data_IF_846622133620
#
_entry.id   IF_846622133620
#
_cell.length_a   1.000
_cell.length_b   1.000
_cell.length_c   1.000
_cell.angle_alpha   90.00
_cell.angle_beta   90.00
_cell.angle_gamma   90.00
#
_symmetry.space_group_name_H-M   'P 1'
#
loop_
_entity.id
_entity.type
_entity.pdbx_description
1 polymer ?
#
# COMPACT_ATOMS: atom_id res chain seq x y z
N UNK A 1 10.29 2.70 -7.03
CA UNK A 1 9.73 2.05 -8.12
C UNK A 1 10.80 2.32 -9.74
N UNK A 2 10.68 1.34 -10.57
CA UNK A 2 11.02 1.83 -11.64
C UNK A 2 10.08 2.63 -12.58
N UNK A 3 10.47 3.58 -13.24
CA UNK A 3 9.69 4.19 -14.01
C UNK A 3 8.55 5.71 -13.20
N UNK A 4 9.04 5.44 -11.90
CA UNK A 4 7.86 6.52 -11.39
C UNK A 4 8.31 7.87 -11.97
N UNK A 5 8.93 8.17 -12.59
CA UNK A 5 8.41 9.52 -13.65
C UNK A 5 7.61 9.47 -14.69
N UNK A 6 7.01 8.46 -15.12
CA UNK A 6 5.89 8.44 -15.80
C UNK A 6 4.74 8.54 -14.96
N UNK A 7 4.54 8.34 -13.65
CA UNK A 7 3.11 8.31 -12.93
C UNK A 7 3.09 9.70 -12.71
N UNK A 8 1.64 9.92 -12.94
CA UNK A 8 0.67 11.17 -13.22
C UNK A 8 -0.12 11.43 -11.99
N UNK A 9 0.46 12.25 -10.98
CA UNK A 9 0.03 12.50 -9.53
C UNK A 9 -1.41 13.59 -9.78
N UNK A 10 -2.21 13.33 -9.04
CA UNK A 10 -3.81 14.05 -9.61
C UNK A 10 -3.41 15.13 -8.59
N UNK A 11 -2.90 15.42 -7.20
CA UNK A 11 -2.66 16.25 -6.39
C UNK A 11 -1.84 17.66 -6.86
N UNK A 12 -0.79 17.02 -8.00
CA UNK A 12 -0.13 18.04 -8.98
C UNK A 12 -0.50 18.21 -9.83
N UNK A 13 -0.79 17.53 -10.41
CA UNK A 13 -1.51 17.71 -12.17
C UNK A 13 -2.54 17.05 -12.51
N UNK A 14 -3.96 17.90 -11.42
CA UNK A 14 -5.23 17.76 -12.10
C UNK A 14 -5.55 17.77 -13.34
N UNK A 15 -5.58 18.60 -14.18
CA UNK A 15 -5.71 18.77 -15.65
C UNK A 15 -5.16 17.65 -16.31
N UNK A 16 -3.84 17.08 -16.56
CA UNK A 16 -3.70 16.30 -16.98
C UNK A 16 -3.90 14.62 -16.87
N UNK A 17 -4.60 14.57 -15.28
CA UNK A 17 -5.36 13.31 -15.41
C UNK A 17 -6.57 13.35 -15.43
N UNK A 18 -7.37 14.48 -16.11
CA UNK A 18 -8.54 15.00 -17.00
C UNK A 18 -8.33 15.01 -18.26
N UNK A 19 -7.23 14.83 -18.33
CA UNK A 19 -6.92 14.71 -20.45
C UNK A 19 -6.63 13.21 -20.49
N UNK A 20 -6.37 12.54 -19.35
CA UNK A 20 -6.07 11.08 -19.39
C UNK A 20 -7.47 10.29 -19.70
N UNK A 21 -8.30 10.61 -18.66
CA UNK A 21 -9.36 10.10 -18.19
C UNK A 21 -9.95 10.47 -19.89
N UNK A 22 -10.30 11.40 -20.44
CA UNK A 22 -10.84 12.07 -21.24
C UNK A 22 -10.43 11.14 -22.86
N UNK A 23 -9.39 11.30 -22.88
CA UNK A 23 -8.83 10.15 -23.88
C UNK A 23 -8.44 8.58 -23.45
N UNK A 24 -9.08 7.87 -22.48
CA UNK A 24 -8.49 6.87 -22.19
C UNK A 24 -9.76 5.47 -23.15
N UNK A 25 -9.59 4.50 -23.42
CA UNK A 25 -10.34 3.71 -23.82
C UNK A 25 -10.38 2.44 -23.01
N UNK A 26 -9.57 2.53 -22.11
CA UNK A 26 -9.71 1.36 -21.08
C UNK A 26 -9.27 1.69 -20.17
N UNK A 27 -10.21 1.86 -18.44
CA UNK A 27 -9.47 2.13 -17.38
C UNK A 27 -9.08 0.77 -16.81
N UNK A 28 -8.18 1.28 -15.86
CA UNK A 28 -7.76 -0.19 -14.44
C UNK A 28 -8.08 0.43 -13.36
N UNK A 29 -9.03 -0.03 -12.86
CA UNK A 29 -8.75 0.78 -11.51
C UNK A 29 -8.07 -0.61 -10.33
N UNK A 30 -7.19 -0.12 -10.36
CA UNK A 30 -6.31 -1.02 -9.14
C UNK A 30 -6.34 -1.01 -7.42
N UNK A 31 -6.86 -1.77 -6.58
CA UNK A 31 -6.32 -1.32 -5.12
C UNK A 31 -7.30 -0.94 -4.57
N UNK A 32 -8.62 -0.53 -4.75
CA UNK A 32 -9.34 0.24 -4.37
C UNK A 32 -10.97 -0.44 -4.98
N UNK A 33 -11.81 -0.50 -3.88
CA UNK A 33 -13.23 -1.07 -4.30
C UNK A 33 -14.57 -0.03 -4.19
N UNK A 34 -14.19 1.32 -3.81
CA UNK A 34 -15.01 2.23 -4.00
C UNK A 34 -13.73 3.55 -4.99
N UNK A 35 -15.06 4.35 -5.47
CA UNK A 35 -14.48 5.54 -6.12
C UNK A 35 -13.96 6.80 -5.23
N UNK A 36 -14.81 7.01 -4.29
CA UNK A 36 -14.24 7.59 -2.74
C UNK A 36 -12.59 7.37 -2.51
N UNK A 37 -12.61 6.08 -2.95
CA UNK A 37 -10.64 5.99 -1.84
C UNK A 37 -10.06 6.22 -3.10
N UNK A 38 -10.03 7.21 -4.17
CA UNK A 38 -9.07 7.79 -4.86
C UNK A 38 -9.69 9.33 -4.55
N UNK A 39 -9.83 10.11 -3.50
CA UNK A 39 -10.23 11.45 -3.19
C UNK A 39 -10.64 12.35 -3.56
N UNK A 40 -9.97 13.18 -4.39
CA UNK A 40 -10.38 13.85 -5.29
C UNK A 40 -10.47 13.91 -7.04
N UNK A 41 -9.88 12.95 -7.18
CA UNK A 41 -10.19 12.02 -8.45
C UNK A 41 -11.53 11.25 -8.81
N UNK A 42 -12.24 11.04 -7.52
CA UNK A 42 -13.50 10.62 -7.99
C UNK A 42 -14.23 10.97 -9.08
N UNK A 43 -14.62 12.21 -8.68
CA UNK A 43 -15.53 13.02 -9.59
C UNK A 43 -14.74 12.86 -10.99
N UNK A 44 -13.47 12.69 -11.35
CA UNK A 44 -13.25 12.22 -12.88
C UNK A 44 -13.15 11.08 -13.19
N UNK A 45 -13.13 10.08 -12.14
CA UNK A 45 -13.22 9.15 -12.50
C UNK A 45 -14.80 8.32 -12.86
N UNK A 46 -15.33 8.77 -12.40
CA UNK A 46 -16.99 8.79 -12.69
C UNK A 46 -17.38 8.86 -13.73
N UNK A 47 -16.98 10.50 -14.20
CA UNK A 47 -17.56 10.86 -15.37
C UNK A 47 -16.38 10.52 -16.62
N UNK A 48 -15.65 9.69 -16.47
CA UNK A 48 -14.97 8.86 -17.10
C UNK A 48 -15.56 7.56 -18.15
N UNK A 49 -15.95 8.30 -19.65
CA UNK A 49 -16.67 7.33 -20.28
C UNK A 49 -16.37 5.73 -20.55
N UNK A 50 -14.98 5.88 -20.24
CA UNK A 50 -14.14 4.51 -21.11
C UNK A 50 -14.87 3.29 -20.20
N UNK A 51 -15.15 2.01 -20.07
CA UNK A 51 -14.83 0.70 -19.62
C UNK A 51 -14.03 0.61 -18.58
N UNK A 52 -14.30 0.53 -17.57
CA UNK A 52 -13.62 0.41 -16.18
C UNK A 52 -13.38 -1.09 -15.73
N UNK A 53 -12.01 -1.86 -15.44
CA UNK A 53 -11.89 -2.92 -15.26
C UNK A 53 -11.61 -2.58 -13.46
N UNK A 54 -11.99 -3.23 -12.52
CA UNK A 54 -11.14 -3.38 -10.93
C UNK A 54 -10.71 -4.82 -10.57
N UNK A 55 -10.11 -4.53 -10.59
CA UNK A 55 -9.23 -5.42 -9.55
C UNK A 55 -8.38 -4.83 -8.62
N UNK A 56 -8.69 -5.57 -7.11
CA UNK A 56 -8.96 -5.33 -6.00
C UNK A 56 -8.91 -6.63 -5.05
N UNK A 57 -8.28 -6.37 -3.87
CA UNK A 57 -8.58 -7.82 -2.38
C UNK A 57 -9.71 -6.93 -1.27
N UNK A 58 -10.11 -5.52 -1.22
CA UNK A 58 -10.97 -5.07 -0.32
C UNK A 58 -12.15 -5.68 -0.48
N UNK A 59 -12.83 -5.82 0.73
CA UNK A 59 -14.39 -6.45 0.60
C UNK A 59 -15.12 -5.20 0.34
N UNK A 60 -16.53 -5.71 -0.09
CA UNK A 60 -17.51 -4.66 -0.62
C UNK A 60 -17.27 -3.76 -1.81
N UNK A 61 -16.82 -4.26 -3.28
CA UNK A 61 -17.31 -3.40 -4.11
C UNK A 61 -17.95 -3.29 -4.09
N UNK A 62 -17.76 -1.55 -4.72
CA UNK A 62 -19.55 -0.66 -4.99
C UNK A 62 -18.94 -0.09 -6.24
N UNK A 63 -17.55 -0.18 -6.96
CA UNK A 63 -18.18 0.58 -8.44
C UNK A 63 -18.73 -0.11 -9.15
N UNK A 64 -19.34 0.97 -10.17
CA UNK A 64 -19.99 0.11 -11.80
C UNK A 64 -18.80 -0.35 -13.05
N UNK A 65 -18.20 -1.28 -12.86
CA UNK A 65 -17.34 -1.60 -13.97
C UNK A 65 -17.84 -2.33 -15.15
N UNK A 66 -17.21 -2.75 -16.23
CA UNK A 66 -17.39 -4.06 -16.94
C UNK A 66 -17.17 -5.00 -16.71
N UNK A 67 -15.64 -5.53 -15.96
CA UNK A 67 -15.32 -6.85 -15.09
C UNK A 67 -14.64 -6.23 -13.70
N UNK A 68 -15.56 -7.30 -12.70
CA UNK A 68 -14.67 -6.97 -11.58
C UNK A 68 -13.75 -8.01 -10.96
N UNK A 69 -12.81 -7.94 -10.74
CA UNK A 69 -12.14 -8.99 -10.59
C UNK A 69 -11.68 -8.96 -8.73
N UNK A 70 -12.34 -9.05 -7.69
CA UNK A 70 -12.21 -8.76 -5.92
C UNK A 70 -12.05 -10.27 -5.60
N UNK A 71 -10.82 -10.01 -4.92
CA UNK A 71 -10.69 -11.71 -3.84
C UNK A 71 -10.15 -11.13 -2.78
N UNK A 72 -11.14 -11.16 -1.52
CA UNK A 72 -10.43 -10.35 0.01
C UNK A 72 -9.60 -11.45 -0.06
N UNK A 73 -9.60 -12.75 -0.34
CA UNK A 73 -9.06 -13.50 0.39
C UNK A 73 -7.40 -13.94 -0.08
N UNK A 74 -7.40 -12.77 -0.84
CA UNK A 74 -5.50 -13.24 -1.85
C UNK A 74 -5.14 -11.91 -0.85
N UNK A 75 -3.97 -11.68 -0.88
CA UNK A 75 -2.80 -10.98 -0.14
C UNK A 75 -2.80 -9.64 -0.37
N UNK A 76 -2.90 -9.30 -1.92
CA UNK A 76 -3.04 -7.89 -2.14
C UNK A 76 -3.35 -8.10 -3.77
N UNK A 77 -3.51 -7.14 -4.34
CA UNK A 77 -4.31 -6.53 -5.40
C UNK A 77 -2.72 -7.17 -6.53
N UNK A 78 -1.68 -6.71 -5.89
CA UNK A 78 -0.71 -7.09 -6.84
C UNK A 78 -0.46 -8.52 -7.14
N UNK A 79 -0.96 -9.57 -5.73
CA UNK A 79 -0.68 -11.07 -6.03
C UNK A 79 -1.95 -10.93 -6.95
N UNK A 80 -3.24 -10.74 -7.45
CA UNK A 80 -4.00 -10.61 -8.22
C UNK A 80 -3.68 -10.67 -9.79
N UNK A 81 -2.83 -9.38 -10.06
CA UNK A 81 -2.13 -9.06 -10.91
C UNK A 81 -1.37 -9.78 -11.05
N UNK A 82 -0.56 -10.39 -10.56
CA UNK A 82 0.28 -11.78 -10.72
C UNK A 82 0.13 -13.08 -11.73
N UNK A 83 -1.26 -13.18 -11.06
CA UNK A 83 -2.40 -14.67 -10.93
C UNK A 83 -2.85 -14.09 -12.42
N UNK A 84 -3.54 -13.36 -12.78
CA UNK A 84 -3.81 -12.85 -14.00
C UNK A 84 -3.02 -12.99 -14.80
N UNK A 85 -1.61 -11.95 -14.80
CA UNK A 85 -0.43 -12.62 -16.12
C UNK A 85 -0.21 -13.76 -16.17
N UNK A 86 -0.22 -15.10 -15.08
CA UNK A 86 0.22 -16.03 -15.36
C UNK A 86 -0.78 -16.91 -15.54
N UNK A 87 -1.81 -16.86 -15.53
CA UNK A 87 -3.29 -17.71 -16.38
C UNK A 87 -3.18 -17.00 -17.71
N UNK A 88 -2.72 -16.20 -18.25
CA UNK A 88 -3.00 -15.50 -19.60
C UNK A 88 -1.70 -15.77 -20.67
N UNK A 89 -0.62 -16.54 -19.53
CA UNK A 89 0.82 -16.91 -19.88
C UNK A 89 1.55 -15.88 -20.53
N UNK A 90 1.53 -14.56 -20.51
CA UNK A 90 2.05 -13.68 -20.56
C UNK A 90 3.14 -13.33 -19.20
N UNK A 91 3.91 -14.21 -18.29
CA UNK A 91 4.86 -14.28 -17.18
C UNK A 91 6.18 -14.46 -17.84
N UNK A 92 6.47 -15.03 -18.97
CA UNK A 92 7.98 -14.42 -20.17
C UNK A 92 7.62 -13.31 -20.56
N UNK A 93 6.67 -13.05 -20.59
CA UNK A 93 6.87 -11.36 -21.70
C UNK A 93 7.08 -10.57 -20.66
N UNK A 94 6.93 -10.61 -19.42
CA UNK A 94 7.20 -9.37 -18.08
C UNK A 94 8.34 -9.21 -18.33
N UNK A 95 8.92 -7.64 -18.02
CA UNK A 95 10.36 -7.35 -17.83
C UNK A 95 10.29 -7.42 -16.33
N UNK A 96 11.51 -7.28 -15.81
CA UNK A 96 12.24 -7.07 -14.36
C UNK A 96 11.47 -6.27 -13.62
N UNK A 97 11.56 -4.98 -14.16
CA UNK A 97 10.79 -3.49 -13.46
C UNK A 97 9.55 -4.11 -13.31
N UNK A 98 8.26 -4.95 -13.90
CA UNK A 98 7.25 -5.05 -13.61
C UNK A 98 7.37 -6.16 -12.59
N UNK A 99 7.93 -7.02 -12.65
CA UNK A 99 8.24 -7.92 -11.21
C UNK A 99 9.06 -7.79 -10.08
N UNK A 100 9.50 -6.43 -10.15
CA UNK A 100 9.83 -6.00 -8.76
C UNK A 100 8.72 -4.87 -8.15
N UNK A 101 7.87 -4.39 -9.32
CA UNK A 101 6.90 -3.80 -8.70
C UNK A 101 5.67 -4.83 -8.33
N UNK A 102 5.28 -5.67 -8.84
CA UNK A 102 4.26 -6.94 -8.50
C UNK A 102 5.18 -7.32 -6.69
N UNK A 103 6.41 -7.29 -6.61
CA UNK A 103 6.91 -7.92 -5.39
C UNK A 103 7.19 -7.17 -4.25
N UNK A 104 7.13 -5.70 -4.69
CA UNK A 104 7.00 -4.50 -4.06
C UNK A 104 5.59 -4.66 -3.22
N UNK A 105 4.49 -4.77 -4.35
CA UNK A 105 3.26 -4.68 -3.16
C UNK A 105 2.92 -5.57 -3.08
N UNK A 106 3.01 -6.99 -2.63
CA UNK A 106 2.91 -8.19 -2.31
C UNK A 106 3.60 -7.83 -0.76
N UNK A 107 4.94 -7.60 -0.97
CA UNK A 107 6.18 -7.31 0.23
C UNK A 107 5.04 -6.15 1.36
N UNK A 108 4.46 -5.30 0.50
CA UNK A 108 3.65 -4.06 1.56
C UNK A 108 2.60 -4.17 2.47
N UNK A 109 1.88 -4.64 1.51
CA UNK A 109 0.22 -5.60 2.03
C UNK A 109 0.63 -6.29 2.80
N UNK A 110 1.83 -7.22 3.10
CA UNK A 110 1.74 -8.52 4.05
C UNK A 110 2.90 -8.04 5.16
N UNK A 111 2.82 -6.80 5.08
CA UNK A 111 4.27 -6.59 5.88
C UNK A 111 5.67 -7.10 5.87
N UNK A 112 6.39 -7.14 4.64
CA UNK A 112 7.31 -8.29 4.60
C UNK A 112 7.07 -10.12 4.32
N UNK A 113 5.99 -10.19 4.27
CA UNK A 113 5.52 -11.28 4.74
C UNK A 113 5.24 -11.90 5.83
N UNK A 114 5.09 -11.05 6.60
CA UNK A 114 4.55 -11.84 8.45
C UNK A 114 3.46 -11.78 8.54
N UNK A 115 2.40 -11.64 7.82
CA UNK A 115 1.18 -11.43 7.68
C UNK A 115 -0.20 -11.36 6.69
N UNK A 116 -1.01 -12.51 6.63
CA UNK A 116 -1.82 -12.54 5.52
C UNK A 116 -0.99 -13.16 4.37
N UNK A 117 0.11 -14.22 4.49
CA UNK A 117 0.99 -14.78 3.82
C UNK A 117 1.34 -16.06 4.26
N UNK A 118 0.44 -17.03 5.04
CA UNK A 118 0.86 -18.39 5.34
C UNK A 118 0.19 -19.60 3.94
N UNK A 119 0.00 -18.99 3.16
CA UNK A 119 -0.13 -19.83 1.61
C UNK A 119 0.86 -20.40 1.10
N UNK A 120 1.36 -21.19 0.73
CA UNK A 120 2.49 -21.80 -0.25
C UNK A 120 2.30 -21.10 -1.81
N UNK A 121 1.10 -20.69 -2.34
CA UNK A 121 1.31 -20.02 -3.58
C UNK A 121 1.96 -18.98 -3.37
N UNK A 122 2.05 -18.08 -2.36
CA UNK A 122 2.53 -16.41 -2.19
C UNK A 122 4.08 -17.17 -2.31
N UNK A 123 4.71 -17.87 -1.83
CA UNK A 123 6.19 -18.53 -1.63
C UNK A 123 6.62 -18.90 -3.39
N UNK A 124 5.82 -19.56 -3.63
CA UNK A 124 5.87 -20.03 -5.35
C UNK A 124 5.70 -18.61 -6.33
N UNK A 125 4.80 -17.17 -5.71
CA UNK A 125 4.69 -16.53 -6.76
C UNK A 125 6.07 -15.88 -6.31
N UNK A 126 6.62 -15.74 -5.16
CA UNK A 126 7.96 -14.67 -4.97
C UNK A 126 9.13 -15.73 -5.92
N UNK A 127 9.33 -17.10 -5.66
CA UNK A 127 9.94 -17.67 -6.38
C UNK A 127 10.07 -17.32 -8.23
N UNK A 128 9.17 -17.19 -8.48
CA UNK A 128 8.59 -16.95 -10.00
C UNK A 128 9.20 -15.70 -10.46
N UNK A 129 8.95 -14.48 -9.25
CA UNK A 129 9.26 -13.17 -9.88
C UNK A 129 10.55 -13.25 -9.81
N UNK A 130 11.62 -13.79 -8.95
CA UNK A 130 13.12 -13.68 -8.42
C UNK A 130 13.72 -14.20 -9.70
N UNK A 131 13.52 -15.26 -10.31
CA UNK A 131 13.76 -15.65 -11.64
C UNK A 131 13.95 -14.48 -12.54
N UNK A 132 13.31 -13.24 -12.55
CA UNK A 132 13.52 -12.20 -13.13
C UNK A 132 14.77 -10.95 -12.69
N UNK A 133 15.35 -11.66 -11.82
CA UNK A 133 16.68 -11.44 -11.64
C UNK A 133 16.83 -10.14 -10.98
N UNK A 134 15.94 -9.65 -9.66
CA UNK A 134 16.11 -8.33 -9.05
C UNK A 134 16.17 -9.32 -7.39
N UNK A 135 17.44 -7.95 -6.87
CA UNK A 135 17.30 -7.85 -5.59
C UNK A 135 16.31 -7.69 -4.54
N UNK A 136 15.92 -8.94 -3.76
CA UNK A 136 14.74 -8.61 -3.06
C UNK A 136 15.17 -7.55 -1.24
N UNK A 137 16.49 -8.45 -1.21
CA UNK A 137 17.11 -7.37 0.15
C UNK A 137 16.81 -6.00 -0.07
N UNK A 138 17.37 -5.17 -1.21
CA UNK A 138 17.57 -4.25 -1.87
C UNK A 138 15.96 -3.27 -1.49
N UNK A 139 15.08 -4.06 -2.10
CA UNK A 139 13.64 -3.39 -2.17
C UNK A 139 13.19 -3.18 -1.20
N UNK A 140 13.53 -4.53 -0.19
CA UNK A 140 13.28 -4.22 1.47
C UNK A 140 13.66 -3.35 2.25
N UNK A 141 15.12 -2.94 1.79
CA UNK A 141 16.03 -1.95 2.65
C UNK A 141 15.49 -0.86 2.03
N UNK A 142 14.72 -0.38 1.02
CA UNK A 142 14.17 0.45 0.23
C UNK A 142 13.05 1.43 0.77
N UNK A 143 12.17 0.03 1.01
CA UNK A 143 11.09 0.33 1.98
C UNK A 143 11.12 0.37 3.32
N UNK A 144 11.72 -0.51 3.78
CA UNK A 144 11.59 -0.96 5.56
C UNK A 144 12.50 -0.02 6.11
N UNK A 145 13.67 0.06 5.63
CA UNK A 145 14.75 0.67 6.03
C UNK A 145 15.71 1.89 5.74
N UNK A 146 14.41 2.77 5.34
CA UNK A 146 14.42 4.09 4.51
C UNK A 146 14.42 5.23 5.32
N UNK A 147 14.74 5.34 6.79
CA UNK A 147 13.97 6.43 7.81
C UNK A 147 15.33 7.11 7.84
N UNK A 148 14.84 8.42 8.11
CA UNK A 148 16.10 10.04 8.38
C UNK A 148 16.64 9.37 10.30
N UNK A 149 16.85 10.10 10.63
CA UNK A 149 17.54 9.77 11.76
C UNK A 149 16.71 10.90 12.67
N UNK A 150 15.85 11.88 12.54
CA UNK A 150 14.84 12.37 12.68
C UNK A 150 13.54 11.30 13.37
N UNK A 151 12.73 10.80 11.87
CA UNK A 151 11.89 9.65 12.33
C UNK A 151 12.07 8.33 12.91
N UNK A 152 13.20 8.02 13.25
CA UNK A 152 13.75 7.07 13.76
C UNK A 152 13.79 8.11 15.54
N UNK A 153 14.23 8.98 15.61
CA UNK A 153 13.99 9.72 17.38
C UNK A 153 12.69 10.07 17.63
N UNK A 154 12.00 10.17 16.44
CA UNK A 154 10.58 10.54 16.70
C UNK A 154 10.31 9.55 16.90
N UNK A 155 9.80 8.07 16.48
CA UNK A 155 9.50 6.84 16.62
C UNK A 155 9.81 6.10 18.33
N UNK A 156 11.14 6.33 18.79
CA UNK A 156 11.99 6.46 19.95
C UNK A 156 10.72 7.17 20.84
N UNK A 157 10.57 8.48 20.88
CA UNK A 157 10.06 9.36 21.92
C UNK A 157 8.79 9.38 21.60
N UNK A 158 7.70 8.75 20.64
CA UNK A 158 6.28 8.07 20.45
C UNK A 158 6.39 6.83 21.96
N UNK A 159 7.34 6.28 21.47
CA UNK A 159 6.95 4.63 22.26
C UNK A 159 7.64 4.95 23.25
N UNK A 160 8.37 5.33 23.98
CA UNK A 160 9.48 6.00 25.20
C UNK A 160 8.40 6.92 26.18
N UNK A 161 7.58 7.82 25.47
CA UNK A 161 7.34 9.06 26.52
C UNK A 161 5.55 9.06 26.20
N UNK A 162 5.53 8.68 25.14
CA UNK A 162 3.96 9.11 24.31
C UNK A 162 2.78 8.12 24.53
N UNK A 163 3.71 6.91 24.51
CA UNK A 163 2.74 5.64 24.57
C UNK A 163 1.90 5.26 25.97
N UNK A 164 0.69 4.66 26.03
CA UNK A 164 -0.29 4.63 27.15
C UNK A 164 -0.66 3.06 27.20
N UNK A 165 -0.37 2.27 27.84
CA UNK A 165 -0.70 1.14 27.57
C UNK A 165 -1.52 0.81 29.05
N UNK A 166 -2.72 0.42 28.65
CA UNK A 166 -4.41 0.09 29.23
C UNK A 166 -4.29 -1.61 29.54
N UNK A 167 -3.78 -1.88 30.16
CA UNK A 167 -3.61 -3.54 30.46
C UNK A 167 -5.07 -4.13 30.93
N UNK A 168 -6.13 -3.93 31.64
CA UNK A 168 -7.27 -4.15 31.61
C UNK A 168 -8.09 -4.29 30.27
N UNK A 169 -7.53 -3.66 29.24
CA UNK A 169 -8.10 -3.59 28.23
C UNK A 169 -7.01 -4.01 26.82
N UNK A 170 -6.15 -4.62 27.29
CA UNK A 170 -5.21 -5.22 26.08
C UNK A 170 -4.91 -4.07 24.94
N UNK A 171 -5.43 -2.76 25.14
CA UNK A 171 -5.14 -1.62 24.39
C UNK A 171 -3.57 -0.64 24.87
N UNK A 172 -3.67 -0.19 23.94
CA UNK A 172 -3.08 0.85 23.65
C UNK A 172 -2.92 2.49 22.86
N UNK A 173 -2.68 3.63 23.43
CA UNK A 173 -2.35 4.71 22.20
C UNK A 173 -1.47 5.42 22.42
N UNK A 174 -1.52 6.64 21.68
CA UNK A 174 -0.75 8.06 21.83
C UNK A 174 -1.48 8.79 21.05
N UNK A 175 -0.87 9.99 21.32
CA UNK A 175 -1.22 11.25 20.33
C UNK A 175 -0.17 11.99 20.11
N UNK A 176 -0.04 12.16 18.64
CA UNK A 176 1.12 13.17 18.17
C UNK A 176 0.74 14.57 18.23
N UNK A 177 0.86 15.58 18.98
CA UNK A 177 0.67 16.79 18.88
C UNK A 177 1.50 17.94 17.82
N UNK A 178 0.89 18.82 17.62
CA UNK A 178 1.93 19.97 16.44
C UNK A 178 3.04 20.00 17.28
N UNK A 179 3.10 20.21 18.54
CA UNK A 179 4.49 20.75 18.48
C UNK A 179 5.79 19.03 18.72
N UNK A 180 5.04 18.05 18.65
CA UNK A 180 6.01 16.86 18.55
C UNK A 180 6.51 16.47 16.90
N UNK A 181 5.52 17.22 15.90
CA UNK A 181 5.61 16.45 15.10
C UNK A 181 6.84 17.98 14.49
N UNK A 182 6.74 19.76 14.77
CA UNK A 182 7.72 20.48 14.59
C UNK A 182 9.49 20.23 15.10
N UNK A 183 9.17 19.73 16.35
CA UNK A 183 10.34 19.70 17.36
C UNK A 183 11.01 18.17 16.78
N UNK A 184 10.90 17.45 15.74
CA UNK A 184 11.36 16.47 15.30
C UNK A 184 11.53 16.07 13.92
N UNK A 185 11.04 17.47 13.58
CA UNK A 185 10.68 17.91 11.79
C UNK A 185 10.04 16.31 10.92
N UNK A 186 9.00 16.47 11.20
CA UNK A 186 8.02 15.48 11.08
C UNK A 186 7.86 15.29 10.11
N UNK A 187 7.74 14.58 8.70
CA UNK A 187 7.47 14.63 7.52
C UNK A 187 6.22 13.28 7.45
N UNK A 188 5.31 13.53 5.79
CA UNK A 188 4.21 12.55 5.84
C UNK A 188 5.53 11.37 5.41
N UNK A 189 4.83 10.19 6.20
CA UNK A 189 5.44 9.09 6.18
C UNK A 189 6.05 8.52 7.56
N UNK A 190 6.70 9.86 8.41
CA UNK A 190 7.75 9.18 9.46
C UNK A 190 6.86 8.24 10.59
N UNK A 191 5.19 8.54 10.63
CA UNK A 191 4.48 7.87 11.51
C UNK A 191 4.05 6.68 11.01
N UNK A 192 4.20 6.23 9.76
CA UNK A 192 3.45 4.70 8.82
C UNK A 192 4.00 3.84 9.55
N UNK A 193 3.22 2.79 10.06
CA UNK A 193 3.45 1.84 10.68
C UNK A 193 3.62 1.87 12.33
N UNK A 194 3.69 3.06 12.55
CA UNK A 194 4.24 3.61 14.18
C UNK A 194 2.85 2.77 15.04
N UNK A 195 1.69 3.08 15.05
CA UNK A 195 0.58 2.59 15.50
C UNK A 195 0.72 1.00 15.65
N UNK A 196 1.67 -0.19 14.94
CA UNK A 196 1.52 -1.36 15.19
C UNK A 196 2.35 -1.46 15.83
N UNK A 197 3.91 -0.88 16.13
CA UNK A 197 4.13 -1.25 17.21
C UNK A 197 3.89 -1.58 19.00
N UNK A 198 2.88 -0.54 19.07
CA UNK A 198 2.67 -1.71 20.76
C UNK A 198 2.27 -3.09 20.13
N UNK A 199 1.45 -3.01 18.89
CA UNK A 199 0.97 -4.89 18.88
C UNK A 199 1.50 -5.67 19.19
N UNK A 200 3.27 -5.25 19.11
CA UNK A 200 4.20 -5.95 19.46
C UNK A 200 4.43 -6.58 20.59
N UNK A 201 3.48 -5.81 22.22
CA UNK A 201 3.64 -6.33 23.36
C UNK A 201 2.80 -7.06 23.19
N UNK A 202 3.24 -7.92 24.78
CA UNK A 202 2.38 -9.61 24.84
C UNK A 202 1.33 -9.19 25.14
N UNK A 203 0.21 -9.31 24.36
CA UNK A 203 -1.49 -9.74 24.71
C UNK A 203 -2.32 -8.61 24.14
N UNK A 204 -1.40 -7.53 23.73
CA UNK A 204 -2.14 -6.45 23.14
C UNK A 204 -2.75 -6.46 21.75
N UNK A 205 -3.87 -6.26 22.24
CA UNK A 205 -5.09 -6.60 20.93
C UNK A 205 -5.46 -4.84 20.21
N UNK A 206 -5.19 -4.06 20.49
CA UNK A 206 -6.27 -3.02 20.04
C UNK A 206 -4.49 -1.66 20.16
N UNK A 207 -4.06 -1.25 19.46
CA UNK A 207 -3.36 0.22 19.14
C UNK A 207 -3.95 1.58 18.51
N UNK A 208 -3.51 2.58 18.86
CA UNK A 208 -4.76 3.80 18.47
C UNK A 208 -3.24 4.90 18.37
N UNK A 209 -3.05 5.35 17.60
CA UNK A 209 -2.90 6.71 17.08
C UNK A 209 -3.34 7.88 16.58
N UNK A 210 -3.56 9.28 17.44
CA UNK A 210 -4.44 10.20 17.13
C UNK A 210 -3.22 11.07 16.66
N UNK A 211 -3.54 12.12 15.86
CA UNK A 211 -3.06 12.92 15.36
C UNK A 211 -3.84 13.91 15.22
N UNK A 212 -3.00 15.55 15.68
CA UNK A 212 -3.37 16.92 14.98
C UNK A 212 -3.32 17.19 13.99
N UNK A 213 -3.96 17.74 12.98
CA UNK A 213 -4.13 18.42 12.08
C UNK A 213 -3.15 19.59 11.70
#
# INVERSE_FOLDING_TARGET
LPHVEKVVRHDKHPEKVNELFDSANLVFCLDYNTASRVEEMKDALEACKAPKIMIDHHLNPSMETLLCISNPAISSTSEIVFRLIWQLNYFDAIEKHCAVAIYCGMMTDTGGFTYNSSYPEIFFIISQLLTKGFDKDKIYRNVYNNYSAWAIRFRGYMMCQKLNVLDDFHASYFAITREDMDNFHFTKGDAEGLVNEPLKIKGMKLSIALRED
#
